data_IF_479829003174
#
_entry.id   IF_479829003174
#
_cell.length_a   1.000
_cell.length_b   1.000
_cell.length_c   1.000
_cell.angle_alpha   90.00
_cell.angle_beta   90.00
_cell.angle_gamma   90.00
#
_symmetry.space_group_name_H-M   'P 1'
#
loop_
_entity.id
_entity.type
_entity.pdbx_description
1 polymer ?
#
# COMPACT_ATOMS: atom_id res chain seq x y z
N UNK A 1 -9.84 -14.32 6.32
CA UNK A 1 -9.78 -12.62 5.85
C UNK A 1 -9.12 -11.63 6.40
N UNK A 2 -8.99 -11.39 7.47
CA UNK A 2 -8.15 -10.60 8.32
C UNK A 2 -6.44 -10.94 8.34
N UNK A 3 -6.10 -11.69 8.17
CA UNK A 3 -4.68 -12.04 8.08
C UNK A 3 -4.22 -11.57 6.24
N UNK A 4 -5.12 -11.80 5.29
CA UNK A 4 -4.90 -11.49 4.26
C UNK A 4 -4.53 -9.62 4.18
N UNK A 5 -5.62 -8.80 5.25
CA UNK A 5 -5.33 -7.47 5.15
C UNK A 5 -4.12 -7.01 5.97
N UNK A 6 -3.75 -8.00 6.74
CA UNK A 6 -2.27 -7.67 7.91
C UNK A 6 -1.04 -7.74 6.86
N UNK A 7 -1.26 -8.89 5.96
CA UNK A 7 -0.16 -9.03 4.73
C UNK A 7 -0.10 -7.89 4.04
N UNK A 8 -1.29 -7.20 3.27
CA UNK A 8 -1.33 -6.26 2.46
C UNK A 8 -0.77 -4.86 3.28
N UNK A 9 -0.94 -4.90 4.56
CA UNK A 9 -0.73 -3.66 5.57
C UNK A 9 0.98 -3.56 5.22
N UNK A 10 1.33 -4.82 5.31
CA UNK A 10 2.46 -4.95 5.77
C UNK A 10 3.89 -4.64 4.34
N UNK A 11 3.20 -5.04 3.47
CA UNK A 11 3.51 -5.11 2.01
C UNK A 11 3.43 -3.37 1.38
N UNK A 12 2.48 -2.59 2.04
CA UNK A 12 2.08 -1.02 1.59
C UNK A 12 3.01 -0.65 2.65
N UNK A 13 3.33 -0.78 3.85
CA UNK A 13 4.21 -0.18 4.90
C UNK A 13 5.55 -0.36 4.39
N UNK A 14 5.93 -1.83 3.53
CA UNK A 14 7.56 -2.13 3.27
C UNK A 14 7.70 -1.64 1.92
N UNK A 15 6.55 -1.02 0.90
CA UNK A 15 6.57 0.02 0.02
C UNK A 15 6.88 1.41 0.42
N UNK A 16 6.23 1.91 1.36
CA UNK A 16 6.10 2.95 1.86
C UNK A 16 7.65 3.03 2.33
N UNK A 17 8.25 2.65 3.15
CA UNK A 17 9.48 2.54 3.67
C UNK A 17 11.15 2.70 2.40
N UNK A 18 10.70 1.35 1.58
CA UNK A 18 11.28 1.23 0.23
C UNK A 18 11.19 2.40 -0.98
N UNK A 19 9.94 3.21 -0.78
CA UNK A 19 10.51 4.61 -1.56
C UNK A 19 11.45 5.91 -1.60
N UNK A 20 11.46 5.76 -0.11
CA UNK A 20 12.58 6.22 0.30
C UNK A 20 14.00 6.21 0.66
N UNK A 21 14.17 4.75 0.30
CA UNK A 21 16.15 4.12 0.21
C UNK A 21 16.30 3.74 -0.99
N UNK A 22 14.88 3.72 -1.80
CA UNK A 22 15.34 2.91 -3.52
C UNK A 22 13.68 3.69 -3.83
N UNK A 23 13.97 4.92 -4.26
CA UNK A 23 12.82 5.13 -4.72
C UNK A 23 12.78 4.74 -6.14
N UNK A 24 13.40 4.51 -6.94
CA UNK A 24 13.19 3.58 -8.52
C UNK A 24 13.04 1.96 -8.17
N UNK A 25 12.77 1.41 -7.01
CA UNK A 25 12.48 0.07 -6.72
C UNK A 25 13.29 -0.89 -7.53
N UNK A 26 14.66 -0.92 -7.75
CA UNK A 26 15.67 -1.22 -8.25
C UNK A 26 16.50 -2.35 -7.57
N UNK A 27 16.42 -2.59 -6.02
CA UNK A 27 16.70 -3.43 -5.66
C UNK A 27 15.74 -4.98 -5.51
N UNK A 28 16.20 -5.92 -5.02
CA UNK A 28 15.27 -7.26 -5.71
C UNK A 28 14.08 -7.41 -4.89
N UNK A 29 14.46 -6.73 -3.31
CA UNK A 29 13.06 -6.59 -2.10
C UNK A 29 12.62 -5.52 -2.59
N UNK A 30 12.68 -4.24 -3.22
CA UNK A 30 12.31 -3.00 -3.54
C UNK A 30 11.26 -3.46 -4.64
N UNK A 31 11.37 -4.33 -5.80
CA UNK A 31 11.62 -4.84 -6.99
C UNK A 31 9.84 -5.92 -6.65
N UNK A 32 9.85 -6.65 -5.57
CA UNK A 32 9.50 -7.63 -5.11
C UNK A 32 7.80 -6.68 -4.62
N UNK A 33 8.34 -6.07 -4.22
CA UNK A 33 7.40 -5.18 -3.01
C UNK A 33 6.79 -4.35 -4.10
N UNK A 34 7.69 -3.32 -5.18
CA UNK A 34 6.49 -3.13 -6.23
C UNK A 34 5.60 -4.10 -6.94
N UNK A 35 6.00 -5.21 -8.02
CA UNK A 35 4.97 -6.01 -8.31
C UNK A 35 4.03 -6.72 -7.63
N UNK A 36 3.45 -6.39 -6.11
CA UNK A 36 3.01 -7.07 -5.19
C UNK A 36 1.51 -5.97 -4.50
N UNK A 37 2.33 -4.85 -4.66
CA UNK A 37 1.38 -3.87 -4.65
C UNK A 37 1.04 -2.50 -5.43
N UNK A 38 1.70 -2.79 -6.95
CA UNK A 38 1.42 -2.47 -8.33
C UNK A 38 -0.29 -1.95 -8.65
N UNK A 39 -0.64 -3.96 -8.74
CA UNK A 39 -2.11 -3.81 -8.77
C UNK A 39 -3.03 -2.75 -8.11
N UNK A 40 -2.75 -2.30 -6.37
CA UNK A 40 -3.61 -1.93 -5.89
C UNK A 40 -3.34 -0.57 -6.23
N UNK A 41 -1.70 0.20 -6.16
CA UNK A 41 -1.56 1.49 -6.40
C UNK A 41 -1.99 2.07 -7.18
N UNK A 42 -1.54 1.35 -8.71
CA UNK A 42 -1.64 1.57 -10.24
C UNK A 42 -3.27 3.04 -10.49
N UNK A 43 -4.29 2.34 -10.24
CA UNK A 43 -5.58 2.51 -9.86
C UNK A 43 -5.49 4.50 -9.45
N UNK A 44 -4.97 4.11 -8.36
CA UNK A 44 -5.00 5.02 -7.09
C UNK A 44 -4.22 6.07 -7.70
N UNK A 45 -3.26 6.11 -7.97
CA UNK A 45 -1.96 6.83 -8.90
C UNK A 45 -2.58 7.93 -10.23
N UNK A 46 -3.44 6.56 -10.48
CA UNK A 46 -4.44 7.87 -11.81
C UNK A 46 -5.12 8.68 -11.44
N UNK A 47 -5.43 8.87 -9.89
CA UNK A 47 -6.25 10.03 -9.10
C UNK A 47 -5.36 11.15 -8.30
N UNK A 48 -4.29 10.51 -7.74
CA UNK A 48 -2.97 11.18 -7.25
C UNK A 48 -2.19 12.15 -8.01
N UNK A 49 -2.05 13.33 -7.50
CA UNK A 49 -1.20 14.50 -7.92
C UNK A 49 0.43 13.05 -7.68
N UNK A 50 0.99 13.64 -9.12
CA UNK A 50 2.39 12.51 -9.11
C UNK A 50 3.34 13.70 -8.28
N UNK A 51 3.72 13.29 -7.01
CA UNK A 51 4.14 13.71 -5.81
C UNK A 51 6.24 13.67 -6.03
N UNK A 52 6.64 13.30 -7.26
CA UNK A 52 7.96 12.80 -7.39
C UNK A 52 8.41 11.49 -6.09
N UNK A 53 9.18 12.02 -5.43
CA UNK A 53 10.04 10.97 -4.53
C UNK A 53 9.21 10.23 -3.14
N UNK A 54 7.86 10.81 -2.83
CA UNK A 54 6.90 10.93 -2.02
C UNK A 54 5.71 9.97 -3.06
N UNK A 55 5.56 8.49 -2.99
CA UNK A 55 4.67 8.53 -3.50
C UNK A 55 2.72 8.60 -2.62
N UNK A 56 2.14 9.04 -2.84
CA UNK A 56 0.74 9.57 -1.74
C UNK A 56 0.17 8.59 -2.44
N UNK A 57 -0.29 7.95 -3.07
CA UNK A 57 -0.79 6.95 -2.96
C UNK A 57 -0.89 5.91 -2.37
N UNK A 58 0.36 5.55 -1.69
CA UNK A 58 0.83 4.53 -0.54
C UNK A 58 0.08 4.69 0.75
N UNK A 59 -0.09 6.38 1.19
CA UNK A 59 -0.51 7.16 1.69
C UNK A 59 -2.11 6.79 2.04
N UNK A 60 -2.45 6.99 0.73
CA UNK A 60 -4.27 6.63 0.05
C UNK A 60 -4.78 5.11 0.42
N UNK A 61 -3.75 4.47 -0.06
CA UNK A 61 -4.05 3.19 -0.26
C UNK A 61 -4.13 2.84 1.58
N UNK A 62 -3.01 2.50 2.20
CA UNK A 62 -2.95 2.53 3.83
C UNK A 62 -4.12 3.01 4.11
N UNK A 63 -4.78 4.39 4.41
CA UNK A 63 -5.77 5.02 4.87
C UNK A 63 -7.04 4.14 4.00
N UNK A 64 -7.24 3.90 3.11
CA UNK A 64 -8.55 2.80 2.21
C UNK A 64 -8.54 1.22 3.14
N UNK A 65 -6.98 1.06 3.47
CA UNK A 65 -7.20 -0.36 4.25
C UNK A 65 -7.20 -0.04 5.13
N UNK A 66 -7.16 0.66 5.93
CA UNK A 66 -7.33 1.16 7.64
C UNK A 66 -9.00 0.59 7.58
N UNK A 67 -10.06 1.83 6.89
CA UNK A 67 -11.30 1.83 6.56
C UNK A 67 -11.55 0.47 6.58
N UNK A 68 -11.54 -0.11 5.66
CA UNK A 68 -12.14 -1.32 5.26
C UNK A 68 -12.14 -2.77 6.48
N UNK A 69 -10.76 -2.72 7.22
CA UNK A 69 -10.12 -3.21 8.35
C UNK A 69 -11.44 -2.87 9.21
N UNK A 70 -11.64 -1.09 9.79
CA UNK A 70 -12.85 -1.44 10.64
C UNK A 70 -14.48 -1.90 10.51
N UNK A 71 -14.29 -1.87 9.22
CA UNK A 71 -15.67 -1.76 8.99
C UNK A 71 -16.03 -3.21 8.76
N UNK A 72 -14.93 -4.33 8.52
CA UNK A 72 -15.37 -5.69 8.54
C UNK A 72 -14.73 -6.06 9.97
N UNK A 73 -14.17 -5.64 10.70
CA UNK A 73 -14.29 -6.17 12.31
C UNK A 73 -15.87 -5.21 13.25
N UNK A 74 -16.27 -4.31 12.56
CA UNK A 74 -17.10 -3.78 12.99
C UNK A 74 -18.38 -4.48 12.66
N UNK A 75 -18.83 -5.19 11.27
CA UNK A 75 -19.45 -6.30 10.96
C UNK A 75 -19.61 -7.71 11.60
N UNK A 76 -18.46 -7.90 11.68
CA UNK A 76 -18.15 -8.88 12.29
C UNK A 76 -18.13 -9.06 13.90
N UNK A 77 -18.28 -8.16 14.36
CA UNK A 77 -18.01 -8.14 15.77
C UNK A 77 -19.76 -7.70 16.24
N UNK A 78 -20.67 -7.64 15.54
CA UNK A 78 -21.83 -7.91 15.77
C UNK A 78 -22.65 -8.97 15.24
#
# INVERSE_FOLDING_TARGET
>A
MVLILNILTFLLFGRAVTSWFDPGFRSTPGRLLFDLTEPILAPIRRVMPQTGMLDLSIMAALFMLFIIRQMIQSALGA
#
